data_IF_333151644623
#
_entry.id   IF_333151644623
#
_cell.length_a   1.000
_cell.length_b   1.000
_cell.length_c   1.000
_cell.angle_alpha   90.00
_cell.angle_beta   90.00
_cell.angle_gamma   90.00
#
_symmetry.space_group_name_H-M   'P 1'
#
loop_
_entity.id
_entity.type
_entity.pdbx_description
1 polymer ?
#
# COMPACT_ATOMS: atom_id res chain seq x y z
N UNK A 1 64.01 -18.23 50.63
CA UNK A 1 64.34 -18.36 49.37
C UNK A 1 62.83 -17.75 49.12
N UNK A 2 62.93 -16.33 48.58
CA UNK A 2 61.90 -15.68 48.09
C UNK A 2 61.78 -15.33 46.41
N UNK A 3 60.82 -16.39 46.11
CA UNK A 3 60.15 -17.08 44.79
C UNK A 3 59.07 -15.23 44.56
N UNK A 4 59.51 -14.01 43.74
CA UNK A 4 58.99 -13.38 43.24
C UNK A 4 58.56 -13.54 41.44
N UNK A 5 57.45 -13.84 41.54
CA UNK A 5 57.15 -14.39 40.20
C UNK A 5 56.04 -12.98 39.94
N UNK A 6 56.68 -12.62 38.67
CA UNK A 6 55.54 -11.34 37.62
C UNK A 6 54.57 -12.62 37.13
N UNK A 7 53.85 -13.04 37.73
CA UNK A 7 52.74 -13.72 36.61
C UNK A 7 51.81 -12.67 35.91
N UNK A 8 52.27 -12.92 34.69
CA UNK A 8 51.50 -11.96 33.82
C UNK A 8 50.01 -13.44 32.87
N UNK A 9 48.98 -12.54 33.68
CA UNK A 9 47.70 -13.35 33.52
C UNK A 9 47.15 -12.96 31.77
N UNK A 10 47.76 -13.25 31.22
CA UNK A 10 46.73 -13.59 29.53
C UNK A 10 45.65 -13.98 29.60
N UNK A 11 44.40 -13.61 30.17
CA UNK A 11 42.66 -14.00 29.36
C UNK A 11 42.71 -13.64 28.11
N UNK A 12 42.25 -15.03 27.76
CA UNK A 12 41.70 -15.42 26.04
C UNK A 12 40.06 -15.34 26.11
N UNK A 13 40.25 -13.74 25.46
CA UNK A 13 38.74 -13.89 26.00
C UNK A 13 38.03 -14.43 24.65
N UNK A 14 37.31 -15.79 24.59
CA UNK A 14 36.97 -16.68 23.16
C UNK A 14 35.51 -16.27 23.22
N UNK A 15 35.43 -14.75 21.68
CA UNK A 15 34.42 -14.88 21.59
C UNK A 15 33.65 -15.67 20.73
N UNK A 16 32.42 -15.83 20.94
CA UNK A 16 31.60 -17.13 20.25
C UNK A 16 31.45 -16.53 18.75
N UNK A 17 31.69 -16.98 17.85
CA UNK A 17 31.29 -16.78 16.06
C UNK A 17 30.02 -16.25 16.17
N UNK A 18 29.61 -14.91 15.66
CA UNK A 18 28.40 -14.11 15.43
C UNK A 18 28.34 -13.40 14.29
N UNK A 19 27.02 -13.06 13.92
CA UNK A 19 26.98 -12.10 13.14
C UNK A 19 26.13 -10.40 13.47
N UNK A 20 26.60 -9.77 12.74
CA UNK A 20 24.79 -8.75 13.08
C UNK A 20 24.54 -8.40 11.52
N UNK A 21 23.77 -7.90 11.90
CA UNK A 21 22.28 -7.11 10.29
C UNK A 21 22.71 -5.59 10.76
N UNK A 22 23.12 -4.61 9.86
CA UNK A 22 23.16 -3.51 9.67
C UNK A 22 22.58 -2.92 8.32
N UNK A 23 21.71 -2.35 8.41
CA UNK A 23 21.36 -1.36 6.90
C UNK A 23 21.44 -0.33 6.99
N UNK A 24 21.64 0.36 5.87
CA UNK A 24 22.45 1.67 5.58
C UNK A 24 21.35 2.86 5.84
N UNK A 25 19.89 2.52 5.93
CA UNK A 25 19.31 3.32 6.53
C UNK A 25 18.10 2.12 7.06
N UNK A 26 17.31 3.05 8.65
CA UNK A 26 16.53 2.29 8.73
C UNK A 26 14.78 2.83 8.68
N UNK A 27 15.29 3.99 7.73
CA UNK A 27 14.04 4.80 7.22
C UNK A 27 14.43 5.21 5.74
N UNK A 28 13.03 4.46 4.85
CA UNK A 28 13.34 4.69 3.59
C UNK A 28 12.22 5.39 2.92
N UNK A 29 11.91 6.26 1.56
CA UNK A 29 10.72 7.27 1.47
C UNK A 29 10.63 7.09 0.04
N UNK A 30 9.87 6.51 -0.59
CA UNK A 30 9.51 6.02 -1.80
C UNK A 30 8.37 6.91 -2.45
N UNK A 31 7.51 7.00 -3.67
CA UNK A 31 6.57 7.48 -3.97
C UNK A 31 5.72 5.96 -4.97
N UNK A 32 4.47 6.43 -4.77
CA UNK A 32 3.63 5.29 -5.35
C UNK A 32 4.00 5.12 -7.00
N UNK A 33 4.02 3.68 -7.25
CA UNK A 33 4.87 3.13 -7.88
C UNK A 33 6.03 3.27 -8.13
N UNK A 34 6.98 3.51 -7.53
CA UNK A 34 8.44 3.57 -7.40
C UNK A 34 9.18 2.52 -6.37
N UNK A 35 10.22 2.61 -6.83
CA UNK A 35 11.22 1.56 -6.29
C UNK A 35 12.37 2.34 -5.48
N UNK A 36 12.89 1.51 -4.33
CA UNK A 36 13.73 2.18 -3.30
C UNK A 36 14.56 1.03 -2.95
N UNK A 37 16.12 1.35 -2.97
CA UNK A 37 17.16 0.44 -2.83
C UNK A 37 17.76 0.47 -1.24
N UNK A 38 18.13 -0.37 -0.71
CA UNK A 38 18.80 -0.40 0.60
C UNK A 38 20.19 -1.23 0.88
N UNK A 39 21.23 -0.52 1.75
CA UNK A 39 22.39 -1.46 1.24
C UNK A 39 22.59 -2.33 2.77
N UNK A 40 22.40 -3.79 2.77
CA UNK A 40 22.71 -4.34 3.78
C UNK A 40 24.14 -4.93 4.25
N UNK A 41 24.80 -4.71 5.67
CA UNK A 41 26.10 -4.75 5.86
C UNK A 41 25.80 -5.93 6.79
N UNK A 42 26.65 -7.25 6.73
CA UNK A 42 26.67 -8.07 7.45
C UNK A 42 28.23 -8.06 8.46
N UNK A 43 28.61 -7.32 9.59
CA UNK A 43 29.89 -7.38 10.20
C UNK A 43 29.73 -8.91 10.70
N UNK A 44 30.80 -9.88 10.89
CA UNK A 44 31.51 -10.75 11.53
C UNK A 44 32.14 -10.30 12.82
N UNK A 45 31.25 -11.03 13.62
CA UNK A 45 31.90 -11.22 15.14
C UNK A 45 32.48 -12.42 15.67
N UNK A 46 33.58 -12.53 16.18
CA UNK A 46 34.38 -13.70 16.97
C UNK A 46 34.72 -15.32 15.99
N UNK A 47 35.06 -14.23 14.58
CA UNK A 47 35.61 -15.11 13.45
C UNK A 47 34.88 -15.57 12.66
N UNK A 48 33.53 -15.47 12.76
CA UNK A 48 32.39 -16.07 12.39
C UNK A 48 32.19 -16.10 10.45
N UNK A 49 32.69 -16.71 9.91
CA UNK A 49 32.48 -17.23 8.20
C UNK A 49 31.70 -18.01 7.87
N UNK A 50 30.41 -18.36 8.39
CA UNK A 50 29.30 -19.07 8.40
C UNK A 50 28.57 -18.23 6.86
N UNK A 51 28.01 -19.33 6.12
CA UNK A 51 26.91 -18.56 4.95
C UNK A 51 25.91 -17.63 5.75
N UNK A 52 25.00 -16.63 5.21
CA UNK A 52 23.94 -16.49 6.02
C UNK A 52 22.95 -16.06 5.07
N UNK A 53 22.05 -17.07 5.45
CA UNK A 53 20.22 -16.93 4.21
C UNK A 53 19.75 -15.56 4.50
N UNK A 54 19.14 -15.38 3.52
CA UNK A 54 18.84 -13.79 3.75
C UNK A 54 16.90 -13.96 3.52
N UNK A 55 16.15 -13.49 4.26
CA UNK A 55 14.56 -13.57 3.60
C UNK A 55 13.93 -12.11 3.60
N UNK A 56 13.02 -11.65 3.12
CA UNK A 56 12.48 -10.84 3.38
C UNK A 56 10.66 -10.59 3.19
N UNK A 57 10.74 -10.13 4.41
CA UNK A 57 9.04 -10.16 4.46
C UNK A 57 8.45 -8.57 4.83
N UNK A 58 7.10 -8.04 4.34
CA UNK A 58 6.82 -6.93 4.00
C UNK A 58 5.36 -7.05 5.11
N UNK A 59 4.62 -5.97 5.97
CA UNK A 59 3.66 -5.87 6.50
C UNK A 59 3.05 -4.76 6.64
N UNK A 60 1.78 -4.42 6.22
CA UNK A 60 1.49 -3.15 5.99
C UNK A 60 -0.08 -3.17 5.37
N UNK A 61 -0.80 -2.28 5.16
CA UNK A 61 -1.88 -2.15 4.53
C UNK A 61 -1.77 -2.29 2.71
N UNK A 62 -2.85 -2.72 2.31
CA UNK A 62 -2.52 -3.47 0.87
C UNK A 62 -2.92 -2.14 0.32
N UNK A 63 -2.73 -1.97 -1.40
CA UNK A 63 -1.51 -3.04 -1.58
C UNK A 63 0.01 -3.33 -0.89
N UNK A 64 0.02 -4.68 -1.05
CA UNK A 64 1.54 -5.26 -0.59
C UNK A 64 3.18 -4.68 -1.07
N UNK A 65 3.87 -4.07 -0.97
CA UNK A 65 4.92 -4.24 -1.48
C UNK A 65 5.84 -5.20 -1.71
N UNK A 66 6.17 -5.20 -3.33
CA UNK A 66 7.30 -6.38 -3.52
C UNK A 66 8.84 -6.13 -2.79
N UNK A 67 9.25 -7.18 -2.24
CA UNK A 67 10.53 -6.90 -1.31
C UNK A 67 11.53 -8.32 -2.33
N UNK A 68 12.58 -7.72 -2.69
CA UNK A 68 13.33 -8.43 -3.03
C UNK A 68 15.00 -8.59 -1.99
N UNK A 69 16.09 -9.39 -2.30
CA UNK A 69 17.09 -9.23 -1.74
C UNK A 69 18.35 -9.74 -2.47
N UNK A 70 19.00 -9.04 -3.12
CA UNK A 70 20.05 -10.02 -3.68
C UNK A 70 21.12 -9.70 -3.76
N UNK A 71 22.50 -10.73 -3.22
CA UNK A 71 22.21 -11.95 -3.07
C UNK A 71 21.44 -12.39 -2.35
N UNK A 72 20.56 -13.30 -2.13
CA UNK A 72 19.86 -14.30 -1.12
C UNK A 72 20.78 -14.80 0.15
N UNK A 73 21.96 -15.04 -0.11
CA UNK A 73 22.81 -15.31 0.54
C UNK A 73 24.44 -14.67 0.28
N UNK A 74 24.74 -14.35 1.60
CA UNK A 74 25.95 -13.88 1.41
C UNK A 74 27.03 -14.55 2.46
N UNK A 75 28.44 -14.02 2.54
CA UNK A 75 29.33 -14.28 3.47
C UNK A 75 29.23 -13.23 4.59
N UNK A 76 30.22 -13.05 5.90
CA UNK A 76 30.39 -11.81 6.36
C UNK A 76 31.48 -11.28 5.77
N UNK A 77 31.06 -9.95 6.50
CA UNK A 77 31.49 -8.77 5.39
C UNK A 77 31.38 -8.56 4.07
N UNK A 78 30.47 -8.99 3.20
CA UNK A 78 29.86 -9.22 2.09
C UNK A 78 28.53 -8.11 2.14
N UNK A 79 28.17 -7.55 1.01
CA UNK A 79 27.20 -6.61 1.53
C UNK A 79 26.56 -6.96 0.26
N UNK A 80 24.86 -7.31 0.95
CA UNK A 80 23.58 -7.35 0.00
C UNK A 80 22.63 -5.96 -0.10
N UNK A 81 22.03 -5.97 -1.26
CA UNK A 81 20.71 -5.02 -1.65
C UNK A 81 19.47 -5.56 -1.34
N UNK A 82 18.82 -4.81 -0.69
CA UNK A 82 17.51 -4.93 -0.31
C UNK A 82 16.95 -3.93 -1.57
N UNK A 83 15.75 -4.38 -2.14
CA UNK A 83 15.18 -3.89 -2.88
C UNK A 83 13.43 -3.39 -2.84
N UNK A 84 12.88 -2.48 -2.57
CA UNK A 84 11.34 -2.80 -1.97
C UNK A 84 10.74 -2.16 -3.57
N UNK A 85 9.72 -2.36 -3.65
CA UNK A 85 9.38 -1.72 -5.07
C UNK A 85 7.68 -1.61 -4.43
N UNK A 86 7.23 -0.58 -4.72
CA UNK A 86 5.99 0.10 -4.18
C UNK A 86 5.04 -1.42 -5.33
N UNK A 87 3.72 -0.96 -4.29
CA UNK A 87 2.66 -1.96 -5.53
C UNK A 87 1.86 -0.68 -6.18
N UNK A 88 1.35 -0.92 -7.00
CA UNK A 88 0.20 -0.39 -8.00
C UNK A 88 -0.89 -0.34 -7.37
N UNK A 89 -1.35 1.06 -6.93
CA UNK A 89 -2.84 1.29 -6.55
C UNK A 89 -3.66 1.04 -8.08
N UNK A 90 -3.94 -0.13 -8.22
CA UNK A 90 -4.83 -0.67 -9.27
C UNK A 90 -5.70 -0.42 -8.60
N UNK A 91 -6.60 1.51 -8.77
CA UNK A 91 -7.92 1.97 -8.31
C UNK A 91 -8.90 0.85 -9.23
N UNK A 92 -9.13 -0.07 -8.38
CA UNK A 92 -10.47 -0.66 -8.45
C UNK A 92 -11.67 0.50 -8.45
N UNK A 93 -11.83 0.53 -10.00
CA UNK A 93 -13.19 1.18 -10.65
C UNK A 93 -14.19 0.24 -10.48
N UNK A 94 -14.58 0.77 -8.47
CA UNK A 94 -15.88 -0.69 -8.53
C UNK A 94 -16.78 0.41 -9.34
N UNK A 95 -17.27 -0.20 -10.87
CA UNK A 95 -18.42 -0.31 -11.50
C UNK A 95 -19.49 0.50 -10.61
N UNK A 96 -19.59 2.25 -11.08
CA UNK A 96 -21.24 2.55 -10.10
C UNK A 96 -22.08 2.05 -10.16
N UNK A 97 -22.40 0.83 -10.86
CA UNK A 97 -23.59 0.38 -11.62
C UNK A 97 -24.52 -0.37 -10.97
N UNK A 98 -24.39 -0.02 -9.49
CA UNK A 98 -25.35 -0.22 -8.33
C UNK A 98 -26.24 0.96 -8.15
N UNK A 99 -25.48 2.02 -8.55
CA UNK A 99 -26.99 3.27 -7.97
C UNK A 99 -27.07 3.85 -9.18
N UNK A 100 -27.49 3.44 -10.76
CA UNK A 100 -27.95 4.05 -11.94
C UNK A 100 -29.53 3.15 -11.54
N UNK A 101 -29.67 2.51 -10.94
CA UNK A 101 -31.42 2.05 -11.16
C UNK A 101 -32.36 2.20 -10.17
N UNK A 102 -31.48 3.35 -8.88
CA UNK A 102 -32.59 4.15 -8.38
C UNK A 102 -33.07 5.44 -8.82
N UNK A 103 -32.12 5.97 -10.19
CA UNK A 103 -32.15 7.28 -10.76
C UNK A 103 -33.07 7.08 -11.81
N UNK A 104 -33.38 5.85 -12.85
CA UNK A 104 -33.41 4.99 -13.76
C UNK A 104 -35.22 4.95 -13.21
N UNK A 105 -35.95 5.09 -12.45
CA UNK A 105 -36.60 4.75 -11.57
C UNK A 105 -37.96 6.08 -11.77
N UNK A 106 -37.13 7.25 -11.75
CA UNK A 106 -37.33 8.82 -11.72
C UNK A 106 -37.61 9.22 -12.88
N UNK A 107 -37.27 8.32 -14.05
CA UNK A 107 -37.28 9.02 -14.96
C UNK A 107 -38.00 8.35 -16.27
N UNK A 108 -38.32 7.48 -15.73
CA UNK A 108 -39.53 6.15 -16.43
C UNK A 108 -40.81 6.21 -16.02
N UNK A 109 -41.15 6.25 -15.35
CA UNK A 109 -42.81 6.72 -14.16
C UNK A 109 -43.44 8.24 -15.18
N UNK A 110 -42.53 9.31 -15.32
CA UNK A 110 -43.42 10.26 -16.30
C UNK A 110 -43.79 9.77 -17.77
N UNK A 111 -42.80 9.14 -18.20
CA UNK A 111 -43.10 8.58 -19.84
C UNK A 111 -44.32 7.62 -19.58
N UNK A 112 -44.22 6.53 -18.82
CA UNK A 112 -45.79 5.77 -18.90
C UNK A 112 -46.71 6.22 -18.35
N UNK A 113 -46.62 7.44 -17.94
CA UNK A 113 -48.44 8.28 -17.58
C UNK A 113 -48.66 8.74 -18.91
N UNK A 114 -47.50 9.77 -19.69
CA UNK A 114 -47.81 10.36 -20.58
C UNK A 114 -48.05 9.10 -21.92
N UNK A 115 -47.67 8.35 -21.89
CA UNK A 115 -48.09 7.21 -22.37
C UNK A 115 -49.47 6.45 -22.66
N UNK A 116 -50.04 6.89 -21.26
CA UNK A 116 -51.24 5.79 -20.86
C UNK A 116 -52.30 7.59 -20.97
N UNK A 117 -51.85 8.37 -20.97
CA UNK A 117 -52.80 9.55 -21.25
C UNK A 117 -53.16 10.28 -22.78
N UNK A 118 -52.12 9.68 -23.24
CA UNK A 118 -52.36 9.72 -24.89
C UNK A 118 -53.06 8.48 -25.62
N UNK A 119 -53.69 7.47 -24.70
CA UNK A 119 -54.03 6.24 -25.12
C UNK A 119 -55.71 6.38 -24.83
N UNK A 120 -55.85 6.90 -23.71
CA UNK A 120 -57.48 7.30 -23.17
C UNK A 120 -57.99 8.35 -23.78
N UNK A 121 -57.54 9.14 -24.41
CA UNK A 121 -58.30 10.60 -24.36
C UNK A 121 -58.32 10.91 -25.58
N UNK A 122 -59.73 11.09 -25.76
CA UNK A 122 -60.19 11.64 -27.00
C UNK A 122 -59.46 13.00 -28.13
N UNK A 123 -59.59 13.10 -29.34
CA UNK A 123 -58.47 13.67 -29.96
C UNK A 123 -58.85 15.30 -29.62
N UNK A 124 -59.94 15.63 -29.30
CA UNK A 124 -59.99 17.44 -28.59
C UNK A 124 -59.53 17.36 -27.55
N UNK A 125 -59.67 16.64 -26.41
CA UNK A 125 -59.05 16.95 -25.00
C UNK A 125 -57.54 16.92 -24.35
N UNK A 126 -57.10 15.44 -25.88
CA UNK A 126 -55.48 15.43 -25.29
C UNK A 126 -54.97 16.38 -25.90
N UNK A 127 -54.88 17.27 -26.61
CA UNK A 127 -54.09 19.01 -26.48
C UNK A 127 -54.31 19.32 -25.64
N UNK A 128 -55.49 19.53 -25.00
CA UNK A 128 -55.51 20.84 -23.86
C UNK A 128 -54.94 19.89 -22.92
N UNK A 129 -54.93 18.64 -22.43
CA UNK A 129 -54.11 17.84 -21.30
C UNK A 129 -52.43 17.87 -21.41
N UNK A 130 -52.27 17.75 -22.49
CA UNK A 130 -50.86 17.60 -23.20
C UNK A 130 -50.11 18.98 -23.00
N UNK A 131 -50.87 20.13 -23.18
CA UNK A 131 -50.54 21.59 -23.13
C UNK A 131 -50.03 21.63 -21.96
N UNK A 132 -51.64 21.39 -20.93
CA UNK A 132 -51.27 21.62 -19.59
C UNK A 132 -50.05 20.68 -18.50
N UNK A 133 -50.20 19.41 -19.25
CA UNK A 133 -48.87 18.57 -18.40
C UNK A 133 -47.43 18.98 -19.07
N UNK A 134 -47.19 19.85 -20.37
CA UNK A 134 -46.09 20.49 -20.48
C UNK A 134 -45.87 21.67 -20.16
N UNK A 135 -46.78 22.74 -19.62
CA UNK A 135 -46.72 23.93 -18.75
C UNK A 135 -46.51 23.31 -17.25
N UNK A 136 -46.55 22.32 -16.42
CA UNK A 136 -46.32 21.45 -15.47
C UNK A 136 -44.80 21.38 -15.53
N UNK A 137 -44.77 20.57 -16.22
CA UNK A 137 -43.03 20.15 -16.10
C UNK A 137 -42.17 21.10 -16.62
N UNK A 138 -42.50 22.47 -17.39
CA UNK A 138 -41.74 23.36 -17.73
C UNK A 138 -41.46 24.52 -16.34
N UNK A 139 -42.62 24.19 -15.25
CA UNK A 139 -42.46 25.07 -13.82
C UNK A 139 -41.48 24.05 -12.60
N UNK A 140 -41.61 22.73 -13.15
CA UNK A 140 -40.78 22.42 -12.12
C UNK A 140 -39.86 21.91 -12.11
N UNK A 141 -38.88 22.50 -12.97
CA UNK A 141 -37.63 22.20 -13.56
C UNK A 141 -37.07 23.20 -12.57
N UNK A 142 -36.59 23.28 -11.27
CA UNK A 142 -35.46 23.81 -10.35
C UNK A 142 -34.38 24.05 -10.67
N UNK A 143 -33.56 24.86 -10.93
CA UNK A 143 -31.40 24.76 -11.07
C UNK A 143 -31.56 23.91 -10.41
N UNK A 144 -30.97 22.37 -10.34
CA UNK A 144 -30.57 21.73 -9.45
C UNK A 144 -29.05 21.63 -10.25
N UNK A 145 -28.49 23.10 -10.05
CA UNK A 145 -26.96 23.05 -9.84
C UNK A 145 -26.37 22.91 -8.39
N UNK A 146 -26.50 21.78 -8.20
CA UNK A 146 -25.54 21.38 -7.07
C UNK A 146 -24.15 21.57 -7.07
N UNK A 147 -23.39 22.60 -7.06
CA UNK A 147 -21.95 22.61 -7.06
C UNK A 147 -21.48 21.54 -5.93
N UNK A 148 -20.94 20.51 -6.01
CA UNK A 148 -20.47 19.93 -5.02
C UNK A 148 -19.10 19.68 -4.84
N UNK A 149 -18.60 20.82 -4.14
CA UNK A 149 -16.78 21.36 -3.73
C UNK A 149 -16.29 19.96 -3.18
N UNK A 150 -16.28 18.86 -3.63
CA UNK A 150 -15.23 18.15 -2.88
C UNK A 150 -13.70 18.44 -2.70
N UNK A 151 -13.10 18.72 -2.07
CA UNK A 151 -12.44 18.92 -1.49
C UNK A 151 -11.29 17.60 -1.57
N UNK A 152 -10.61 17.21 -2.32
CA UNK A 152 -9.96 15.79 -2.12
C UNK A 152 -9.51 15.87 -1.01
N UNK A 153 -9.38 14.35 -0.22
CA UNK A 153 -8.75 14.16 0.82
C UNK A 153 -7.42 14.24 0.98
N UNK A 154 -6.59 14.49 1.66
CA UNK A 154 -5.36 14.38 1.86
C UNK A 154 -4.58 13.19 1.35
N UNK A 155 -3.66 13.68 0.78
CA UNK A 155 -2.58 12.01 0.17
C UNK A 155 -2.30 10.95 1.30
N UNK A 156 -2.84 10.09 1.62
CA UNK A 156 -2.89 9.37 2.76
C UNK A 156 -1.41 8.78 2.63
N UNK A 157 -0.06 9.10 3.12
CA UNK A 157 1.18 7.98 3.32
C UNK A 157 0.58 7.13 3.58
N UNK A 158 1.38 5.81 2.66
CA UNK A 158 1.12 4.63 3.34
C UNK A 158 2.61 4.07 3.96
N UNK A 159 2.63 3.52 5.11
CA UNK A 159 3.41 3.06 5.82
C UNK A 159 3.78 1.54 5.96
N UNK A 160 4.99 0.98 6.03
CA UNK A 160 5.25 -0.63 5.52
C UNK A 160 6.36 -0.99 6.35
N UNK A 161 6.47 -1.64 6.99
CA UNK A 161 7.52 -2.47 8.04
C UNK A 161 8.06 -3.34 6.92
N UNK A 162 9.22 -3.74 6.55
CA UNK A 162 10.03 -4.64 6.11
C UNK A 162 10.59 -5.06 6.67
N UNK A 163 11.08 -6.16 7.18
CA UNK A 163 12.14 -7.05 8.16
C UNK A 163 12.59 -8.16 7.38
N UNK A 164 14.06 -7.87 7.28
CA UNK A 164 14.82 -8.47 6.90
C UNK A 164 15.41 -9.71 8.40
N UNK A 165 15.14 -10.82 7.64
CA UNK A 165 15.70 -12.06 8.85
C UNK A 165 17.11 -12.65 8.41
N UNK A 166 18.19 -12.55 8.81
CA UNK A 166 19.45 -13.25 8.55
C UNK A 166 19.55 -14.22 9.21
N UNK A 167 19.50 -15.76 8.51
CA UNK A 167 19.38 -16.98 9.06
C UNK A 167 21.13 -18.09 9.10
N UNK A 168 21.97 -17.88 9.80
CA UNK A 168 23.40 -19.22 9.21
C UNK A 168 23.22 -19.73 10.27
N UNK A 169 22.59 -21.16 10.18
CA UNK A 169 22.67 -22.66 10.98
C UNK A 169 21.77 -22.39 12.35
N UNK A 170 22.40 -22.32 13.25
CA UNK A 170 21.67 -21.69 14.51
C UNK A 170 21.36 -20.17 15.08
N UNK A 171 21.99 -19.99 14.43
CA UNK A 171 22.08 -18.05 14.83
C UNK A 171 21.31 -17.71 13.57
N UNK A 172 20.35 -16.75 14.53
CA UNK A 172 19.49 -16.00 13.51
C UNK A 172 19.62 -14.43 14.07
N UNK A 173 19.64 -13.28 13.31
CA UNK A 173 19.26 -12.22 13.52
C UNK A 173 18.26 -11.91 12.50
N UNK A 174 17.22 -10.66 12.75
CA UNK A 174 16.67 -10.10 12.34
C UNK A 174 16.59 -8.41 12.39
N UNK A 175 16.23 -7.52 11.62
CA UNK A 175 16.03 -6.20 11.39
C UNK A 175 14.82 -5.31 10.78
N UNK A 176 14.05 -4.65 11.58
CA UNK A 176 13.24 -3.80 11.01
C UNK A 176 13.58 -2.30 10.35
N UNK A 177 12.99 -2.23 8.87
CA UNK A 177 13.26 -1.20 8.49
C UNK A 177 11.77 -0.56 7.70
N UNK A 178 11.43 1.00 8.36
CA UNK A 178 10.44 1.56 7.98
C UNK A 178 10.34 2.42 6.89
N UNK A 179 8.97 1.71 6.00
CA UNK A 179 9.10 2.48 4.41
C UNK A 179 8.39 3.15 4.43
N UNK A 180 8.22 4.52 4.00
CA UNK A 180 6.82 5.42 3.77
C UNK A 180 6.82 5.79 2.72
N UNK A 181 5.56 5.57 1.98
CA UNK A 181 5.30 5.58 0.33
C UNK A 181 4.43 7.22 -0.07
N UNK A 182 4.77 8.03 -0.40
CA UNK A 182 4.17 9.20 -0.71
C UNK A 182 3.61 9.44 -1.76
#
# INVERSE_FOLDING_TARGET
MTLNSNMNVTAKFSLLPDFSVSPAAMSLTMKHDGQVSDTLTFPAQGGFSGSIALACSVSGPPPMPACGISPNSVSPGSNATLTVNAASLSAALTPQFFNTTTRLHATLLPIGIVGFVLVLFDRKRRRVWTLCLLLIVTTILPVACGGGSSNPPPPVAQNYTVTVTATSATLQHSTTISVTVN
#
